data_IF_157517806229
#
_entry.id   IF_157517806229
#
_cell.length_a   1.000
_cell.length_b   1.000
_cell.length_c   1.000
_cell.angle_alpha   90.00
_cell.angle_beta   90.00
_cell.angle_gamma   90.00
#
_symmetry.space_group_name_H-M   'P 1'
#
loop_
_entity.id
_entity.type
_entity.pdbx_description
1 polymer ?
#
# COMPACT_ATOMS: atom_id res chain seq x y z
N UNK A 1 6.43 -0.33 16.96
CA UNK A 1 5.82 0.88 17.31
C UNK A 1 4.58 0.13 17.99
N UNK A 2 4.47 1.08 19.51
CA UNK A 2 3.52 1.14 20.84
C UNK A 2 2.30 1.65 20.28
N UNK A 3 1.95 2.32 18.85
CA UNK A 3 0.71 2.89 18.90
C UNK A 3 -0.25 2.05 17.81
N UNK A 4 -1.47 1.46 18.12
CA UNK A 4 -1.96 0.20 17.08
C UNK A 4 -3.21 1.28 16.41
N UNK A 5 -3.20 2.85 16.44
CA UNK A 5 -3.96 3.69 15.49
C UNK A 5 -2.82 4.89 15.84
N UNK A 6 -2.80 5.68 14.48
CA UNK A 6 -1.93 7.00 14.18
C UNK A 6 -2.42 7.47 13.12
N UNK A 7 -2.78 8.55 13.65
CA UNK A 7 -3.33 9.89 12.73
C UNK A 7 -2.08 10.94 12.43
N UNK A 8 -1.78 11.51 11.09
CA UNK A 8 -1.26 12.42 11.27
C UNK A 8 -1.49 13.29 9.90
N UNK A 9 -1.31 14.63 10.27
CA UNK A 9 -1.57 15.24 8.58
C UNK A 9 -0.91 16.04 8.52
N UNK A 10 0.09 16.40 7.68
CA UNK A 10 1.55 17.11 7.12
C UNK A 10 1.27 18.35 5.88
N UNK A 11 2.20 18.89 6.22
CA UNK A 11 2.14 20.05 4.92
C UNK A 11 3.71 19.53 4.61
N UNK A 12 3.62 18.79 3.21
CA UNK A 12 4.85 18.69 2.83
C UNK A 12 5.50 19.23 1.61
N UNK A 13 6.84 19.99 1.72
CA UNK A 13 7.16 20.50 0.73
C UNK A 13 8.09 19.80 -0.04
N UNK A 14 7.94 19.08 -1.20
CA UNK A 14 9.18 18.51 -2.06
C UNK A 14 9.78 17.38 -1.53
N UNK A 15 9.35 16.61 -0.85
CA UNK A 15 9.67 15.23 -0.73
C UNK A 15 8.91 14.25 -1.34
N UNK A 16 10.02 13.69 -2.45
CA UNK A 16 9.43 12.10 -2.91
C UNK A 16 9.84 11.15 -1.90
N UNK A 17 8.77 9.96 -1.87
CA UNK A 17 9.36 8.97 -1.24
C UNK A 17 10.61 8.46 -2.05
N UNK A 18 11.61 8.30 -2.03
CA UNK A 18 12.81 7.40 -1.88
C UNK A 18 12.70 5.94 -2.42
N UNK A 19 12.23 5.48 -2.67
CA UNK A 19 11.92 3.87 -2.99
C UNK A 19 10.08 3.17 -2.41
N UNK A 20 9.88 2.60 -3.26
CA UNK A 20 8.62 1.66 -3.01
C UNK A 20 8.65 0.75 -2.13
N UNK A 21 7.91 0.98 -1.42
CA UNK A 21 7.99 0.23 0.39
C UNK A 21 6.37 -0.52 0.21
N UNK A 22 6.18 -1.37 1.68
CA UNK A 22 5.14 -1.85 2.14
C UNK A 22 5.23 -2.05 3.40
N UNK A 23 4.25 -2.06 4.66
CA UNK A 23 3.62 -2.42 5.88
C UNK A 23 2.79 -3.11 6.22
N UNK A 24 2.71 -3.81 7.40
CA UNK A 24 1.94 -4.50 7.93
C UNK A 24 0.94 -4.11 8.91
N UNK A 25 0.35 -2.45 8.48
CA UNK A 25 -0.67 -2.31 8.87
C UNK A 25 -1.58 -0.87 7.62
N UNK A 26 -2.99 -1.31 8.50
CA UNK A 26 -4.09 -0.41 6.86
C UNK A 26 -3.50 0.94 6.77
N UNK A 27 -3.61 1.54 5.58
CA UNK A 27 -3.24 3.09 5.55
C UNK A 27 -4.46 3.34 4.87
N UNK A 28 -4.91 4.62 5.33
CA UNK A 28 -5.66 5.41 4.48
C UNK A 28 -4.97 7.00 4.34
N UNK A 29 -4.88 7.00 3.11
CA UNK A 29 -4.09 8.38 2.41
C UNK A 29 -5.57 9.34 1.88
N UNK A 30 -6.05 10.39 2.55
CA UNK A 30 -6.66 11.49 1.73
C UNK A 30 -5.76 12.34 1.54
N UNK A 31 -5.83 12.98 -0.07
CA UNK A 31 -5.40 14.05 -0.32
C UNK A 31 -6.28 15.66 0.16
N UNK A 32 -5.58 16.05 0.59
CA UNK A 32 -6.14 17.47 1.07
C UNK A 32 -6.19 18.71 -0.33
N UNK A 33 -4.69 18.91 -0.33
CA UNK A 33 -4.64 20.15 -0.80
C UNK A 33 -3.10 19.58 -1.96
N UNK A 34 -3.21 20.50 -3.54
CA UNK A 34 -2.49 20.36 -4.53
C UNK A 34 -3.19 18.58 -5.29
N UNK A 35 -2.55 18.02 -6.07
CA UNK A 35 -2.37 16.89 -6.26
C UNK A 35 -1.18 16.13 -6.01
N UNK A 36 -1.05 14.89 -5.97
CA UNK A 36 -0.34 13.89 -5.29
C UNK A 36 0.07 12.55 -6.25
N UNK A 37 1.14 12.22 -6.94
CA UNK A 37 1.20 11.29 -8.22
C UNK A 37 1.35 9.60 -7.20
N UNK A 38 0.85 8.47 -7.03
CA UNK A 38 1.21 7.38 -6.18
C UNK A 38 1.12 6.26 -7.19
N UNK A 39 2.57 5.17 -6.96
CA UNK A 39 2.69 4.31 -7.55
C UNK A 39 1.93 3.17 -6.34
N UNK A 40 0.92 2.03 -7.02
CA UNK A 40 0.26 1.45 -5.88
C UNK A 40 0.06 0.03 -6.58
N UNK A 41 1.11 -1.23 -5.72
CA UNK A 41 1.01 -2.68 -6.86
C UNK A 41 2.07 -2.12 -8.58
N UNK A 42 1.29 -1.66 -9.51
CA UNK A 42 1.04 -1.41 -11.04
C UNK A 42 0.66 -0.59 -11.36
N UNK A 43 -0.23 0.23 -10.54
CA UNK A 43 -1.29 0.91 -10.80
C UNK A 43 -0.82 2.27 -10.60
N UNK A 44 -0.59 3.19 -11.53
CA UNK A 44 -0.66 5.28 -11.60
C UNK A 44 -1.63 5.11 -10.94
N UNK A 45 -1.76 6.17 -9.64
CA UNK A 45 -2.65 7.33 -9.49
C UNK A 45 -2.32 8.77 -9.04
N UNK A 46 -3.23 9.60 -9.73
CA UNK A 46 -3.21 11.00 -9.45
C UNK A 46 -4.48 11.25 -8.59
N UNK A 47 -4.06 11.83 -7.10
CA UNK A 47 -4.81 12.16 -6.35
C UNK A 47 -4.94 13.53 -6.42
N UNK A 48 -6.15 14.08 -6.50
CA UNK A 48 -6.90 15.18 -6.32
C UNK A 48 -7.04 15.31 -5.13
N UNK A 49 -7.27 17.00 -4.25
CA UNK A 49 -8.16 17.32 -3.45
C UNK A 49 -9.45 16.49 -3.03
N UNK A 50 -9.67 15.92 -2.13
CA UNK A 50 -11.16 15.07 -1.67
C UNK A 50 -10.81 13.70 -1.87
N UNK A 51 -9.61 12.96 -2.74
CA UNK A 51 -9.09 12.03 -3.06
C UNK A 51 -8.46 10.75 -2.17
N UNK A 52 -9.02 9.84 -2.09
CA UNK A 52 -8.14 8.65 -1.32
C UNK A 52 -7.79 7.56 -1.86
N UNK A 53 -6.69 6.85 -0.79
CA UNK A 53 -6.16 5.99 -1.50
C UNK A 53 -6.42 4.95 0.00
N UNK A 54 -6.58 3.93 -0.42
CA UNK A 54 -7.12 3.06 0.65
C UNK A 54 -6.25 1.47 0.86
N UNK A 55 -5.11 1.66 1.67
CA UNK A 55 -4.02 0.24 1.31
C UNK A 55 -4.15 -0.81 2.65
N UNK A 56 -3.98 -1.78 1.62
CA UNK A 56 -3.90 -2.72 3.27
C UNK A 56 -2.76 -3.41 3.54
N UNK A 57 -2.61 -4.14 4.27
CA UNK A 57 -1.43 -4.71 4.95
C UNK A 57 -0.87 -4.76 3.51
N UNK A 58 0.56 -4.85 3.47
CA UNK A 58 1.53 -5.54 2.75
C UNK A 58 1.21 -4.92 1.20
N UNK A 59 0.55 -3.99 0.88
CA UNK A 59 0.38 -3.69 -0.59
C UNK A 59 1.65 -2.39 -1.21
N UNK A 60 2.30 -2.91 -2.16
CA UNK A 60 3.48 -2.46 -2.33
C UNK A 60 3.40 -0.68 -2.84
N UNK A 61 3.60 0.08 -2.43
CA UNK A 61 3.11 1.71 -2.76
C UNK A 61 4.86 2.76 -2.80
N UNK A 62 4.21 3.43 -3.60
CA UNK A 62 5.28 4.95 -3.39
C UNK A 62 4.70 5.86 -4.03
N UNK A 63 4.98 7.30 -3.18
CA UNK A 63 4.83 8.56 -3.86
C UNK A 63 5.54 9.02 -4.77
N UNK A 64 4.97 9.66 -5.37
CA UNK A 64 6.04 9.39 -7.09
C UNK A 64 6.76 11.33 -7.57
N UNK A 65 5.39 12.44 -6.94
CA UNK A 65 5.47 13.62 -7.66
C UNK A 65 6.38 14.31 -5.92
N UNK A 66 6.91 15.29 -6.51
CA UNK A 66 8.12 15.78 -5.52
C UNK A 66 7.52 17.47 -4.88
N UNK A 67 6.20 17.71 -5.70
CA UNK A 67 5.41 18.90 -5.13
C UNK A 67 4.79 18.97 -4.04
N UNK A 68 4.91 20.12 -3.27
CA UNK A 68 3.84 20.48 -2.35
C UNK A 68 2.98 20.46 -1.65
N UNK A 69 2.44 19.73 -1.05
CA UNK A 69 1.08 19.13 -0.86
C UNK A 69 0.67 19.50 0.74
N UNK A 70 -1.00 18.93 1.05
CA UNK A 70 -1.29 18.75 1.92
C UNK A 70 -1.65 17.01 2.14
N UNK A 71 -1.55 16.46 3.10
CA UNK A 71 -1.81 15.12 3.44
C UNK A 71 -2.83 14.68 4.64
N UNK A 72 -3.77 14.08 4.64
CA UNK A 72 -4.21 13.46 5.85
C UNK A 72 -3.53 11.79 5.76
N UNK A 73 -2.77 11.10 7.01
CA UNK A 73 -2.93 9.71 6.98
C UNK A 73 -2.90 9.14 7.76
N UNK A 74 -3.73 8.02 8.31
CA UNK A 74 -4.37 7.11 9.19
C UNK A 74 -3.79 6.37 9.20
N UNK A 75 -2.93 5.48 10.02
CA UNK A 75 -2.92 4.41 10.26
C UNK A 75 -2.95 3.50 11.61
N UNK A 76 -3.38 2.18 11.19
CA UNK A 76 -3.71 1.16 12.01
C UNK A 76 -3.50 -0.37 11.70
N UNK A 77 -3.32 -0.72 12.82
CA UNK A 77 -3.12 -2.55 12.92
C UNK A 77 -4.09 -3.49 12.73
N UNK A 78 -4.04 -4.08 12.18
CA UNK A 78 -5.13 -5.53 11.96
C UNK A 78 -5.28 -5.76 13.22
N UNK A 79 -4.81 -5.56 14.44
CA UNK A 79 -5.11 -6.07 15.48
C UNK A 79 -5.97 -4.99 16.39
N UNK A 80 -5.80 -3.63 15.91
CA UNK A 80 -6.23 -2.64 16.80
C UNK A 80 -7.81 -2.30 16.98
N UNK A 81 -8.73 -2.83 16.18
CA UNK A 81 -10.10 -2.95 15.50
C UNK A 81 -10.58 -3.81 16.76
N UNK A 82 -9.90 -5.47 16.94
CA UNK A 82 -10.13 -6.49 17.42
C UNK A 82 -10.34 -6.28 18.62
N UNK A 83 -9.82 -4.61 19.01
CA UNK A 83 -9.89 -4.68 20.84
C UNK A 83 -11.44 -4.07 21.33
N UNK A 84 -11.59 -3.59 20.38
CA UNK A 84 -12.82 -2.74 20.29
C UNK A 84 -14.40 -3.75 19.48
N UNK A 85 -14.28 -4.44 18.84
CA UNK A 85 -15.04 -4.64 17.74
C UNK A 85 -15.25 -6.60 17.57
N UNK A 86 -16.55 -6.51 17.44
CA UNK A 86 -16.67 -8.26 16.72
C UNK A 86 -15.94 -8.72 15.37
N UNK A 87 -15.90 -9.42 15.38
CA UNK A 87 -15.18 -9.99 14.25
C UNK A 87 -16.17 -9.87 12.31
N UNK A 88 -17.50 -9.68 13.07
CA UNK A 88 -18.56 -9.83 11.67
C UNK A 88 -18.30 -8.03 11.77
N UNK A 89 -18.62 -7.78 12.66
CA UNK A 89 -18.32 -6.08 12.36
C UNK A 89 -17.16 -5.42 11.33
N UNK A 90 -16.18 -5.70 12.23
CA UNK A 90 -14.42 -5.65 11.57
C UNK A 90 -14.47 -5.47 10.14
N UNK A 91 -15.38 -7.27 10.18
CA UNK A 91 -15.14 -7.28 8.16
C UNK A 91 -15.71 -6.26 7.27
N UNK A 92 -16.96 -6.10 7.61
CA UNK A 92 -17.85 -5.37 7.32
C UNK A 92 -17.28 -3.59 7.26
N UNK A 93 -16.72 -3.13 8.37
CA UNK A 93 -15.76 -2.10 8.21
C UNK A 93 -14.46 -2.04 6.78
N UNK A 94 -13.89 -3.20 7.48
CA UNK A 94 -12.82 -3.97 6.20
C UNK A 94 -12.97 -3.51 4.99
N UNK A 95 -14.10 -4.02 4.33
CA UNK A 95 -14.74 -4.20 2.88
C UNK A 95 -14.18 -2.97 2.34
N UNK A 96 -14.15 -1.77 2.83
CA UNK A 96 -13.96 -0.57 1.75
C UNK A 96 -12.17 -0.48 1.25
N UNK A 97 -11.79 -1.39 2.04
CA UNK A 97 -10.47 -1.76 1.40
C UNK A 97 -10.34 -2.69 0.13
N UNK A 98 -11.73 -3.20 -0.14
CA UNK A 98 -11.58 -3.94 -1.46
C UNK A 98 -11.48 -2.44 -2.88
N UNK A 99 -11.42 -1.54 -2.36
CA UNK A 99 -11.71 -0.93 -3.70
C UNK A 99 -10.21 -0.04 -2.84
N UNK A 100 -9.15 -0.07 -3.77
CA UNK A 100 -7.91 0.62 -3.66
C UNK A 100 -7.72 2.34 -3.70
N UNK A 101 -8.64 3.08 -4.29
CA UNK A 101 -9.40 4.46 -4.42
C UNK A 101 -11.03 4.89 -4.47
N UNK A 102 -11.25 6.00 -3.81
CA UNK A 102 -12.11 6.72 -3.91
C UNK A 102 -11.95 7.94 -3.97
N UNK A 103 -13.14 8.86 -4.22
CA UNK A 103 -13.28 10.17 -4.08
C UNK A 103 -14.91 10.80 -3.67
N UNK A 104 -14.40 11.48 -2.11
CA UNK A 104 -15.52 11.93 -1.62
C UNK A 104 -16.26 12.80 -2.14
N UNK A 105 -17.29 13.23 -1.91
CA UNK A 105 -17.94 14.20 -2.13
C UNK A 105 -17.69 15.21 -1.30
N UNK A 106 -18.30 16.53 -1.96
CA UNK A 106 -17.88 17.64 -0.64
C UNK A 106 -18.53 17.21 0.57
N UNK A 107 -19.43 16.89 0.75
CA UNK A 107 -20.50 16.71 2.03
C UNK A 107 -19.65 15.67 3.10
N UNK A 108 -19.31 14.65 2.15
CA UNK A 108 -18.85 13.38 2.86
C UNK A 108 -17.58 14.00 3.27
N UNK A 109 -16.61 14.72 2.13
CA UNK A 109 -14.85 14.96 2.86
C UNK A 109 -15.12 15.79 4.11
N UNK A 110 -15.73 16.74 4.36
CA UNK A 110 -16.28 17.65 5.11
C UNK A 110 -16.55 16.97 6.17
N UNK A 111 -17.34 15.94 5.86
CA UNK A 111 -18.23 15.27 7.51
C UNK A 111 -16.48 14.10 8.13
N UNK A 112 -15.93 13.74 6.90
CA UNK A 112 -14.63 12.97 7.64
C UNK A 112 -13.27 13.61 8.18
N UNK A 113 -13.52 15.19 7.45
CA UNK A 113 -12.16 16.00 8.08
C UNK A 113 -12.94 16.60 9.64
N UNK A 114 -13.99 16.79 9.66
CA UNK A 114 -14.24 17.08 11.09
C UNK A 114 -14.17 15.77 12.17
N UNK A 115 -14.15 14.64 11.66
CA UNK A 115 -14.11 13.29 12.68
C UNK A 115 -12.49 13.08 12.86
N UNK A 116 -11.83 13.63 11.74
CA UNK A 116 -10.44 13.58 11.96
C UNK A 116 -9.67 14.39 12.63
N UNK A 117 -10.37 15.92 12.66
CA UNK A 117 -10.10 17.09 13.75
C UNK A 117 -10.15 16.85 15.11
N UNK A 118 -11.19 16.03 15.45
CA UNK A 118 -11.73 15.95 17.04
C UNK A 118 -10.54 14.35 17.29
N UNK A 119 -10.29 13.03 16.25
CA UNK A 119 -9.06 12.53 16.56
C UNK A 119 -7.93 13.29 17.11
N UNK A 120 -7.43 14.20 16.35
CA UNK A 120 -6.35 14.88 16.54
C UNK A 120 -5.96 15.86 17.69
N UNK A 121 -7.37 16.11 18.50
CA UNK A 121 -7.29 16.80 19.85
C UNK A 121 -6.87 15.86 20.80
N UNK A 122 -7.00 14.85 20.80
CA UNK A 122 -6.75 13.92 22.03
C UNK A 122 -5.48 12.71 21.36
N UNK A 123 -4.80 12.41 22.43
CA UNK A 123 -3.58 11.61 22.12
C UNK A 123 -4.05 10.11 22.64
N UNK A 124 -3.00 9.07 22.38
CA UNK A 124 -3.45 7.50 22.24
C UNK A 124 -3.14 7.60 23.66
N UNK A 125 -2.53 8.54 24.64
CA UNK A 125 -2.56 8.25 26.20
C UNK A 125 -3.88 8.44 26.90
N UNK A 126 -4.51 9.41 26.33
CA UNK A 126 -5.92 10.17 26.91
C UNK A 126 -6.83 9.00 27.05
N UNK A 127 -7.35 8.58 28.37
CA UNK A 127 -7.96 7.73 28.97
C UNK A 127 -9.76 7.58 28.35
N UNK A 128 -9.93 9.05 28.04
CA UNK A 128 -10.66 9.51 27.09
C UNK A 128 -10.66 9.11 25.43
N UNK A 129 -9.85 8.53 24.96
CA UNK A 129 -9.45 8.44 23.71
C UNK A 129 -10.62 7.54 23.13
N UNK A 130 -11.32 8.11 22.36
CA UNK A 130 -12.26 7.31 21.26
C UNK A 130 -11.60 7.24 20.02
N UNK A 131 -10.88 6.83 19.84
CA UNK A 131 -9.50 7.20 18.60
C UNK A 131 -10.81 5.56 17.77
N UNK A 132 -10.86 4.66 18.24
CA UNK A 132 -11.37 3.24 17.88
C UNK A 132 -12.59 3.85 17.40
N UNK A 133 -13.81 4.64 17.96
CA UNK A 133 -14.77 4.79 17.42
C UNK A 133 -15.12 5.58 16.33
N UNK A 134 -14.43 6.73 16.41
CA UNK A 134 -13.76 7.72 15.28
C UNK A 134 -13.47 7.42 13.97
N UNK A 135 -12.30 6.22 14.08
CA UNK A 135 -11.82 5.53 13.33
C UNK A 135 -12.79 4.60 12.37
N UNK A 136 -14.36 3.83 13.04
CA UNK A 136 -15.03 2.90 12.22
C UNK A 136 -16.00 4.16 12.22
N UNK A 137 -16.34 5.32 12.55
CA UNK A 137 -17.33 6.17 12.10
C UNK A 137 -16.67 6.93 10.34
N UNK A 138 -15.19 7.11 10.15
CA UNK A 138 -14.74 7.33 9.40
C UNK A 138 -15.31 5.84 8.10
N UNK A 139 -14.65 4.95 8.29
CA UNK A 139 -14.90 3.78 7.73
C UNK A 139 -16.28 3.69 7.08
N UNK A 140 -17.47 3.81 8.10
CA UNK A 140 -18.78 4.12 7.59
C UNK A 140 -19.15 5.03 7.26
N UNK A 141 -18.81 6.35 6.98
CA UNK A 141 -18.77 7.45 6.15
C UNK A 141 -17.87 7.34 4.42
N UNK A 142 -17.06 6.36 4.19
CA UNK A 142 -16.47 5.78 2.99
C UNK A 142 -17.53 4.36 2.40
N UNK A 143 -17.73 4.07 3.12
CA UNK A 143 -18.68 3.12 3.12
C UNK A 143 -20.41 3.70 2.61
N UNK A 144 -20.56 4.55 3.21
CA UNK A 144 -21.93 5.27 2.79
C UNK A 144 -21.70 6.33 1.65
N UNK A 145 -20.62 6.67 1.30
CA UNK A 145 -19.69 7.58 0.15
C UNK A 145 -19.99 6.71 -0.98
N UNK A 146 -19.58 5.68 -0.75
CA UNK A 146 -19.56 4.50 -1.76
C UNK A 146 -20.81 3.71 -2.59
N UNK A 147 -21.70 3.92 -1.17
CA UNK A 147 -23.43 3.66 -1.69
C UNK A 147 -23.90 4.72 -2.07
N UNK A 148 -23.68 5.04 -2.00
CA UNK A 148 -24.38 6.62 -2.81
C UNK A 148 -23.83 7.00 -3.93
N UNK A 149 -22.64 6.76 -4.06
CA UNK A 149 -21.88 7.41 -5.34
C UNK A 149 -20.73 6.42 -5.89
N UNK A 150 -21.17 4.91 -5.90
CA UNK A 150 -20.57 3.93 -6.53
C UNK A 150 -19.09 4.57 -7.74
N UNK A 151 -18.41 4.51 -7.40
CA UNK A 151 -17.14 4.63 -8.49
C UNK A 151 -17.31 4.19 -9.94
N UNK A 152 -17.94 5.11 -10.85
CA UNK A 152 -18.22 4.78 -12.37
C UNK A 152 -16.74 4.29 -12.59
N UNK A 153 -16.70 3.16 -12.77
CA UNK A 153 -15.43 2.28 -13.89
C UNK A 153 -14.53 3.39 -14.63
N UNK A 154 -14.16 4.41 -14.37
CA UNK A 154 -13.68 5.31 -15.32
C UNK A 154 -12.54 5.03 -14.73
N UNK A 155 -11.21 4.72 -15.41
CA UNK A 155 -10.15 5.11 -15.28
C UNK A 155 -9.59 6.27 -15.00
N UNK A 156 -10.24 7.61 -14.67
CA UNK A 156 -10.06 8.54 -15.08
C UNK A 156 -9.33 9.25 -13.86
N UNK A 157 -8.69 8.70 -13.25
CA UNK A 157 -7.56 9.11 -12.14
C UNK A 157 -6.43 7.89 -11.48
N UNK A 158 -6.97 6.90 -12.51
CA UNK A 158 -5.85 5.93 -13.04
C UNK A 158 -4.73 6.61 -13.98
N UNK A 159 -3.63 7.42 -14.10
CA UNK A 159 -2.62 8.47 -14.99
C UNK A 159 -2.73 7.32 -15.88
N UNK A 160 -3.53 7.94 -17.10
CA UNK A 160 -3.11 7.43 -18.48
C UNK A 160 -1.73 7.66 -18.68
N UNK A 161 -1.10 6.69 -18.96
CA UNK A 161 0.52 6.40 -19.37
C UNK A 161 1.02 7.53 -20.31
N UNK A 162 0.49 7.80 -21.02
CA UNK A 162 1.25 9.05 -22.04
C UNK A 162 1.52 10.38 -21.41
N UNK A 163 1.05 10.50 -20.09
CA UNK A 163 0.94 11.80 -19.23
C UNK A 163 2.06 11.48 -18.13
N UNK A 164 3.13 10.17 -18.27
CA UNK A 164 4.62 9.58 -17.44
C UNK A 164 5.39 10.60 -18.39
N UNK A 165 6.48 11.40 -17.94
CA UNK A 165 7.43 11.53 -18.98
C UNK A 165 7.99 10.84 -19.74
N UNK A 166 7.57 9.59 -19.22
CA UNK A 166 8.29 8.76 -20.85
C UNK A 166 7.35 7.34 -20.27
N UNK A 167 6.77 7.26 -21.86
CA UNK A 167 5.31 6.39 -22.45
C UNK A 167 5.96 4.98 -21.99
N UNK A 168 7.07 4.49 -21.84
CA UNK A 168 7.72 3.16 -21.84
C UNK A 168 7.31 2.66 -20.50
N UNK A 169 7.43 3.06 -19.75
CA UNK A 169 7.42 2.93 -18.26
C UNK A 169 6.38 2.22 -17.50
N UNK A 170 5.07 2.70 -17.41
CA UNK A 170 4.06 1.73 -16.96
C UNK A 170 4.09 0.41 -18.09
N UNK A 171 4.31 0.38 -19.08
CA UNK A 171 3.82 -1.10 -19.69
C UNK A 171 5.20 -1.92 -18.89
N UNK A 172 6.58 -1.02 -18.88
CA UNK A 172 7.63 -1.95 -18.30
C UNK A 172 7.25 -2.28 -16.94
N UNK A 173 7.03 -1.52 -16.10
CA UNK A 173 6.66 -1.63 -14.52
C UNK A 173 5.14 -3.04 -14.92
N UNK A 174 4.46 -2.89 -15.29
CA UNK A 174 3.26 -3.64 -15.32
C UNK A 174 3.82 -5.28 -16.14
N UNK A 175 4.87 -4.95 -16.71
CA UNK A 175 5.41 -6.71 -17.41
C UNK A 175 6.29 -7.11 -16.37
N UNK A 176 7.06 -6.23 -15.25
CA UNK A 176 7.65 -6.85 -14.21
C UNK A 176 6.87 -7.51 -13.51
N UNK A 177 6.16 -6.07 -13.11
CA UNK A 177 5.14 -6.60 -11.69
C UNK A 177 4.33 -8.59 -12.56
N UNK A 178 3.73 -8.12 -13.55
CA UNK A 178 3.26 -9.71 -13.78
C UNK A 178 3.88 -10.86 -13.56
N UNK A 179 5.56 -10.64 -14.66
CA UNK A 179 5.72 -11.90 -14.89
C UNK A 179 7.07 -12.13 -13.46
N UNK A 180 6.97 -11.36 -12.53
CA UNK A 180 8.25 -11.47 -11.55
C UNK A 180 8.65 -12.56 -11.02
N UNK A 181 7.82 -13.83 -11.02
CA UNK A 181 7.95 -15.32 -10.40
C UNK A 181 9.39 -15.77 -11.88
N UNK A 182 8.98 -15.37 -12.55
CA UNK A 182 9.81 -16.55 -13.76
C UNK A 182 11.01 -15.26 -14.84
N UNK A 183 10.88 -14.14 -14.15
CA UNK A 183 12.25 -13.67 -15.34
C UNK A 183 13.16 -13.86 -14.02
N UNK A 184 14.72 -13.95 -14.95
CA UNK A 184 15.78 -14.59 -14.47
C UNK A 184 16.88 -13.68 -14.33
N UNK A 185 16.71 -12.76 -15.72
CA UNK A 185 17.57 -11.94 -16.10
C UNK A 185 16.62 -10.77 -16.91
N UNK A 186 18.00 -9.49 -16.70
CA UNK A 186 17.90 -7.89 -16.71
C UNK A 186 17.54 -7.95 -18.72
N UNK A 187 18.66 -9.10 -19.20
CA UNK A 187 18.47 -9.21 -20.91
C UNK A 187 17.28 -9.33 -21.39
N UNK A 188 16.34 -10.05 -20.84
CA UNK A 188 15.34 -10.99 -21.14
C UNK A 188 14.64 -9.44 -21.38
N UNK A 189 14.36 -8.80 -20.02
CA UNK A 189 13.03 -7.60 -19.91
C UNK A 189 13.96 -6.86 -20.81
N UNK A 190 14.94 -6.17 -21.38
CA UNK A 190 15.51 -5.15 -21.95
C UNK A 190 15.10 -5.77 -23.65
N UNK A 191 15.25 -7.11 -24.27
CA UNK A 191 15.05 -7.32 -25.50
C UNK A 191 13.36 -7.13 -25.65
N UNK A 192 12.60 -7.48 -24.79
CA UNK A 192 11.32 -7.01 -24.59
C UNK A 192 10.42 -6.14 -25.07
N UNK A 193 11.41 -5.21 -24.81
CA UNK A 193 10.74 -3.31 -24.68
C UNK A 193 11.83 -2.52 -25.54
N UNK A 194 12.89 -3.55 -27.03
CA UNK A 194 14.37 -3.36 -27.19
C UNK A 194 14.56 -1.75 -27.03
N UNK A 195 15.11 -2.05 -25.92
CA UNK A 195 16.07 -0.91 -25.19
C UNK A 195 17.37 -1.61 -24.55
N UNK A 196 18.46 -0.91 -24.39
CA UNK A 196 19.52 -1.62 -23.74
C UNK A 196 19.41 -1.88 -22.19
N UNK A 197 20.18 -2.77 -21.95
CA UNK A 197 20.00 -3.27 -20.29
C UNK A 197 19.83 -2.01 -19.38
N UNK A 198 21.40 -1.47 -19.73
CA UNK A 198 22.01 0.22 -19.13
C UNK A 198 20.93 0.98 -18.91
N UNK A 199 19.80 0.97 -20.18
CA UNK A 199 18.87 1.89 -20.91
C UNK A 199 17.71 1.67 -19.27
N UNK A 200 17.27 0.64 -19.55
CA UNK A 200 16.29 0.08 -18.61
C UNK A 200 16.46 0.13 -16.90
N UNK A 201 17.62 -0.20 -16.46
CA UNK A 201 18.12 0.21 -15.15
C UNK A 201 17.98 1.46 -14.70
N UNK A 202 18.36 2.09 -15.84
CA UNK A 202 18.10 3.59 -15.21
C UNK A 202 16.85 4.36 -15.28
N UNK A 203 16.10 3.89 -16.70
CA UNK A 203 14.78 4.20 -16.28
C UNK A 203 13.82 3.72 -15.41
N UNK A 204 14.22 2.37 -15.23
CA UNK A 204 13.01 1.82 -13.83
C UNK A 204 13.75 2.64 -12.49
N UNK A 205 14.93 2.63 -12.20
CA UNK A 205 15.12 3.54 -10.72
C UNK A 205 14.84 4.69 -10.88
N UNK A 206 14.62 5.49 -12.17
CA UNK A 206 14.57 6.86 -11.70
C UNK A 206 12.91 7.03 -11.76
N UNK A 207 11.93 6.07 -11.87
CA UNK A 207 11.11 6.16 -11.74
C UNK A 207 10.79 5.28 -10.37
N UNK A 208 10.91 4.21 -10.29
CA UNK A 208 10.47 3.26 -8.88
C UNK A 208 11.52 3.89 -7.59
N UNK A 209 12.79 4.29 -7.84
CA UNK A 209 13.53 4.69 -6.91
C UNK A 209 13.89 3.34 -6.53
N UNK A 210 14.05 2.01 -6.96
CA UNK A 210 14.63 1.19 -6.57
C UNK A 210 14.46 0.35 -8.02
N UNK A 211 15.97 -0.71 -8.36
CA UNK A 211 16.16 -1.21 -8.91
C UNK A 211 15.77 -2.24 -9.58
N UNK A 212 15.88 -3.08 -10.30
CA UNK A 212 14.34 -3.90 -11.21
C UNK A 212 14.10 -5.21 -10.11
N UNK A 213 15.93 -5.62 -9.63
CA UNK A 213 15.83 -7.02 -8.56
C UNK A 213 15.44 -6.05 -7.37
N UNK A 214 15.54 -5.54 -6.65
CA UNK A 214 14.94 -4.98 -5.62
C UNK A 214 13.73 -5.03 -5.68
N UNK A 215 12.88 -4.05 -6.85
CA UNK A 215 11.49 -4.17 -6.95
C UNK A 215 10.61 -6.19 -7.07
N UNK A 216 11.22 -6.67 -7.79
CA UNK A 216 10.91 -8.44 -8.06
C UNK A 216 11.25 -9.14 -6.91
N UNK A 217 12.28 -8.64 -5.81
CA UNK A 217 12.04 -9.03 -4.44
C UNK A 217 11.59 -8.83 -3.30
N UNK A 218 10.87 -7.39 -3.36
CA UNK A 218 9.43 -6.82 -2.64
C UNK A 218 8.36 -7.81 -3.35
N UNK A 219 8.13 -8.07 -4.58
CA UNK A 219 7.01 -8.50 -4.77
C UNK A 219 7.03 -10.18 -4.52
N UNK A 220 8.12 -10.96 -4.78
CA UNK A 220 8.19 -12.42 -4.15
C UNK A 220 8.21 -12.39 -2.59
N UNK A 221 8.52 -11.18 -1.87
CA UNK A 221 8.45 -10.95 -0.05
C UNK A 221 7.09 -10.79 -0.24
N UNK A 222 6.22 -9.73 -0.71
CA UNK A 222 5.04 -9.70 -0.51
C UNK A 222 4.28 -10.74 -0.50
N UNK A 223 4.29 -11.56 -1.65
CA UNK A 223 4.00 -13.00 -1.92
C UNK A 223 4.24 -13.87 -0.81
N UNK A 224 5.43 -14.14 -0.21
CA UNK A 224 5.61 -14.87 0.62
C UNK A 224 4.97 -14.81 2.34
N UNK A 225 5.07 -13.18 1.90
CA UNK A 225 4.00 -12.79 3.73
C UNK A 225 2.37 -13.64 3.58
N UNK A 226 1.88 -13.14 2.39
CA UNK A 226 0.59 -13.92 2.56
C UNK A 226 0.52 -15.52 2.32
N UNK A 227 1.51 -16.47 1.73
CA UNK A 227 1.69 -17.55 1.84
C UNK A 227 1.53 -17.67 3.40
N UNK A 228 2.72 -17.41 4.26
CA UNK A 228 3.03 -17.64 5.74
C UNK A 228 1.78 -17.48 6.17
N UNK A 229 1.03 -16.28 5.79
CA UNK A 229 0.21 -16.09 6.91
C UNK A 229 -1.38 -17.52 6.66
N UNK A 230 -1.40 -17.73 5.27
CA UNK A 230 -2.56 -18.50 4.26
C UNK A 230 -2.47 -19.93 4.35
N UNK A 231 -0.90 -20.10 4.26
CA UNK A 231 -1.28 -21.99 3.94
C UNK A 231 0.15 -22.63 5.12
N UNK A 232 0.34 -23.72 5.49
CA UNK A 232 1.15 -24.54 6.34
C UNK A 232 2.72 -25.28 5.44
N UNK A 233 2.44 -24.54 3.88
CA UNK A 233 3.84 -24.95 3.77
C UNK A 233 5.08 -24.39 4.51
N UNK A 234 6.57 -25.08 3.83
CA UNK A 234 7.49 -25.33 4.94
C UNK A 234 8.02 -24.06 4.18
N UNK A 235 9.00 -23.87 5.14
CA UNK A 235 10.00 -22.16 4.66
C UNK A 235 10.47 -22.53 3.31
N UNK A 236 10.70 -23.62 3.00
CA UNK A 236 11.57 -24.26 1.63
C UNK A 236 10.78 -23.86 0.13
N UNK A 237 9.50 -24.59 0.74
CA UNK A 237 8.22 -24.39 -0.47
C UNK A 237 7.69 -23.15 -0.78
N UNK A 238 7.44 -22.56 0.17
CA UNK A 238 7.24 -21.24 0.27
C UNK A 238 8.37 -20.24 -0.41
N UNK A 239 9.74 -20.51 -0.30
CA UNK A 239 10.55 -19.99 -1.18
C UNK A 239 11.09 -20.16 -2.51
N UNK A 240 10.40 -21.25 -2.63
CA UNK A 240 10.32 -22.14 -4.23
C UNK A 240 9.15 -21.32 -4.88
N UNK A 241 7.49 -21.41 -4.21
CA UNK A 241 7.07 -20.79 -4.59
C UNK A 241 6.83 -19.41 -5.16
N UNK A 242 7.74 -18.80 -4.11
CA UNK A 242 8.18 -17.33 -4.50
C UNK A 242 9.21 -16.87 -5.05
N UNK A 243 9.25 -18.39 -6.22
CA UNK A 243 10.79 -18.13 -7.30
C UNK A 243 11.54 -17.74 -7.26
N UNK A 244 12.08 -18.28 -5.37
CA UNK A 244 13.83 -18.32 -4.85
C UNK A 244 14.54 -19.46 -5.71
N UNK A 245 15.58 -19.48 -5.72
CA UNK A 245 16.39 -20.58 -6.21
C UNK A 245 17.05 -21.10 -4.78
N UNK A 246 16.73 -20.54 -3.55
CA UNK A 246 17.65 -20.97 -2.79
C UNK A 246 16.96 -20.09 -1.22
N UNK A 247 16.35 -21.01 -0.18
CA UNK A 247 15.83 -20.87 1.08
C UNK A 247 16.77 -19.92 1.51
N UNK A 248 17.89 -20.08 1.73
CA UNK A 248 18.89 -19.42 2.55
C UNK A 248 18.79 -17.51 2.21
N UNK A 249 18.92 -17.63 0.76
CA UNK A 249 19.15 -16.12 -0.17
C UNK A 249 17.37 -15.36 0.38
N UNK A 250 16.59 -16.40 0.37
CA UNK A 250 15.40 -16.11 0.60
C UNK A 250 14.84 -15.50 2.41
N UNK A 251 15.90 -16.65 3.06
CA UNK A 251 15.72 -15.82 4.47
C UNK A 251 16.06 -14.55 4.76
N UNK A 252 17.06 -14.26 4.52
CA UNK A 252 18.13 -13.55 3.97
C UNK A 252 17.14 -12.10 4.07
N UNK A 253 16.68 -11.61 2.32
CA UNK A 253 16.30 -11.34 1.78
C UNK A 253 14.81 -10.93 2.97
N UNK A 254 14.04 -11.75 3.10
CA UNK A 254 12.64 -11.76 3.90
C UNK A 254 13.18 -10.89 5.08
N UNK A 255 14.11 -11.09 5.66
CA UNK A 255 14.37 -10.33 7.36
C UNK A 255 15.07 -9.26 6.71
N UNK A 256 15.80 -8.85 5.39
CA UNK A 256 16.25 -7.85 5.40
C UNK A 256 14.96 -6.73 4.93
N UNK A 257 13.92 -7.02 4.77
CA UNK A 257 12.76 -5.96 4.24
C UNK A 257 11.55 -5.94 5.26
N UNK A 258 11.31 -7.37 5.86
CA UNK A 258 10.21 -7.40 7.09
C UNK A 258 10.95 -7.37 8.10
N UNK A 259 11.70 -7.34 8.61
CA UNK A 259 12.68 -7.15 9.73
C UNK A 259 12.60 -8.25 10.83
N UNK A 260 11.74 -9.51 10.10
CA UNK A 260 11.69 -10.61 11.12
C UNK A 260 12.22 -11.88 10.09
N UNK A 261 12.50 -12.99 10.93
CA UNK A 261 12.22 -14.17 10.26
C UNK A 261 11.00 -14.44 9.91
N UNK A 262 10.96 -15.39 8.93
CA UNK A 262 9.95 -16.18 8.02
C UNK A 262 9.00 -16.68 8.95
N UNK A 263 10.13 -17.82 9.84
CA UNK A 263 9.13 -18.48 10.92
C UNK A 263 8.73 -17.33 12.07
N UNK A 264 9.35 -16.58 12.26
CA UNK A 264 8.89 -15.00 13.19
C UNK A 264 7.64 -14.10 13.01
N UNK A 265 7.45 -14.19 11.66
CA UNK A 265 6.53 -13.44 10.79
C UNK A 265 5.36 -14.33 10.69
N UNK A 266 5.41 -15.63 10.18
CA UNK A 266 4.70 -16.74 10.70
C UNK A 266 3.44 -16.59 11.63
N UNK A 267 4.17 -16.94 12.81
CA UNK A 267 3.89 -16.73 14.04
C UNK A 267 3.45 -15.64 14.76
N UNK A 268 4.10 -14.45 14.52
CA UNK A 268 2.96 -13.21 14.22
C UNK A 268 1.73 -12.94 14.13
N UNK A 269 2.30 -13.22 12.56
CA UNK A 269 0.90 -13.01 11.16
C UNK A 269 -0.39 -13.65 11.70
N UNK A 270 -0.32 -14.93 12.38
CA UNK A 270 -1.54 -15.87 12.72
C UNK A 270 -1.86 -15.93 14.05
N UNK A 271 -0.90 -15.38 14.59
CA UNK A 271 -1.41 -15.20 16.51
C UNK A 271 -2.75 -13.63 16.08
N UNK A 272 -2.38 -13.07 15.23
CA UNK A 272 -3.39 -11.68 14.89
C UNK A 272 -4.37 -12.67 13.72
N UNK A 273 -5.31 -12.98 14.60
CA UNK A 273 -6.72 -13.65 14.16
C UNK A 273 -6.84 -12.73 12.61
N UNK A 274 -7.00 -13.95 11.90
CA UNK A 274 -7.09 -13.74 10.62
C UNK A 274 -8.47 -12.43 10.17
N UNK A 275 -8.48 -11.85 9.34
CA UNK A 275 -9.33 -11.13 8.60
C UNK A 275 -10.06 -11.72 7.48
N UNK A 276 -10.45 -12.70 7.65
CA UNK A 276 -11.03 -13.20 6.25
C UNK A 276 -12.53 -12.83 5.76
#
# INVERSE_FOLDING_TARGET
MKHDCFVSMTEQSGHKMSYMHYHDFYEIYIQNQSYREHLVNNTFYRLNPGDILLLKPSVLHQSLSANAHVRTVIYFSPHYLQQYYSTDLIRQLLQIFDYEYLTLTSENYYAVMQVIREMRKTSNDDPYNLHFAKLAEILMLFSKNLHEHPPVHSNANILDTQHLQDPQVSPLIAYVHNNYLNLTNIEEIASTFYITPSHLCRTFKKLTGCTIVQYINLLKIQRACTLLHDTDLNITQIATSCGFNSAMYFCRIFKQLVKLTPVQYRTFSRNSVPLL
#
